data_IF_870364603824
#
_entry.id   IF_870364603824
#
_cell.length_a   1.000
_cell.length_b   1.000
_cell.length_c   1.000
_cell.angle_alpha   90.00
_cell.angle_beta   90.00
_cell.angle_gamma   90.00
#
_symmetry.space_group_name_H-M   'P 1'
#
loop_
_entity.id
_entity.type
_entity.pdbx_description
1 polymer ?
#
# COMPACT_ATOMS: atom_id res chain seq x y z
N UNK A 1 10.72 6.25 4.13
CA UNK A 1 10.31 5.32 4.81
C UNK A 1 9.55 4.06 4.10
N UNK A 2 9.26 2.96 3.58
CA UNK A 2 9.14 2.36 3.24
C UNK A 2 7.84 1.36 3.73
N UNK A 3 6.88 1.11 2.77
CA UNK A 3 5.08 0.06 3.16
C UNK A 3 5.32 -0.88 2.38
N UNK A 4 4.80 -1.96 2.91
CA UNK A 4 4.35 -3.30 2.32
C UNK A 4 3.20 -4.30 2.70
N UNK A 5 2.32 -4.40 1.86
CA UNK A 5 1.21 -5.25 2.18
C UNK A 5 1.23 -6.83 1.47
N UNK A 6 1.28 -7.33 2.25
CA UNK A 6 0.83 -8.96 1.74
C UNK A 6 -0.20 -9.23 1.26
N UNK A 7 -0.36 -11.00 0.76
CA UNK A 7 -1.70 -10.87 0.10
C UNK A 7 -2.61 -11.13 0.89
N UNK A 8 -3.95 -10.70 0.06
CA UNK A 8 -5.42 -9.87 0.36
C UNK A 8 -5.19 -8.95 1.20
N UNK A 9 -4.01 -8.56 1.67
CA UNK A 9 -3.77 -6.83 2.99
C UNK A 9 -4.20 -5.36 1.88
N UNK A 10 -4.75 -4.71 2.63
CA UNK A 10 -4.94 -3.25 1.84
C UNK A 10 -3.59 -2.36 3.09
N UNK A 11 -3.81 -1.16 2.35
CA UNK A 11 -3.43 -0.15 3.41
C UNK A 11 -3.63 1.13 2.95
N UNK A 12 -4.31 2.40 3.74
CA UNK A 12 -4.78 3.96 3.04
C UNK A 12 -3.48 4.73 4.25
N UNK A 13 -2.79 5.36 3.43
CA UNK A 13 -1.72 6.01 3.80
C UNK A 13 -2.67 7.83 3.52
N UNK A 14 -2.63 8.56 4.60
CA UNK A 14 -3.35 9.82 4.96
C UNK A 14 -1.77 10.84 4.51
N UNK A 15 -1.27 11.58 3.75
CA UNK A 15 -0.10 12.34 3.16
C UNK A 15 -0.81 13.59 4.41
N UNK A 16 0.64 14.56 4.11
CA UNK A 16 0.64 16.10 4.95
C UNK A 16 -0.21 17.01 4.63
N UNK A 17 -0.13 16.49 3.48
CA UNK A 17 -0.98 17.61 2.70
C UNK A 17 -2.71 17.32 2.59
N UNK A 18 -3.07 16.32 3.30
CA UNK A 18 -4.02 15.42 2.85
C UNK A 18 -4.78 14.71 1.74
N UNK A 19 -3.69 14.86 0.79
CA UNK A 19 -3.99 13.43 -0.12
C UNK A 19 -4.13 12.10 0.99
N UNK A 20 -4.54 11.28 -0.38
CA UNK A 20 -4.99 9.84 0.09
C UNK A 20 -4.29 8.43 -1.01
N UNK A 21 -3.17 7.74 -0.39
CA UNK A 21 -2.86 6.54 -0.77
C UNK A 21 -3.23 5.53 -0.47
N UNK A 22 -4.28 4.90 -1.26
CA UNK A 22 -4.46 3.37 -0.83
C UNK A 22 -3.71 2.17 -1.78
N UNK A 23 -3.40 1.18 -1.23
CA UNK A 23 -2.30 0.45 -1.47
C UNK A 23 -3.27 -0.99 -1.60
N UNK A 24 -3.11 -1.95 -2.76
CA UNK A 24 -3.68 -2.80 -2.74
C UNK A 24 -2.90 -4.02 -1.96
N UNK A 25 -2.96 -5.39 -2.57
CA UNK A 25 -2.04 -6.35 -2.09
C UNK A 25 -0.69 -6.27 -2.96
N UNK A 26 0.33 -6.67 -2.04
CA UNK A 26 1.49 -7.31 -2.58
C UNK A 26 2.55 -6.10 -3.08
N UNK A 27 1.69 -4.91 -2.48
CA UNK A 27 2.10 -3.56 -2.76
C UNK A 27 3.09 -3.27 -1.89
N UNK A 28 4.50 -2.26 -2.89
CA UNK A 28 5.44 -2.38 -1.83
C UNK A 28 5.71 -0.68 -2.01
N UNK A 29 5.68 0.37 -1.43
CA UNK A 29 5.81 1.79 -1.23
C UNK A 29 6.52 2.32 -0.90
N UNK A 30 7.14 3.51 -1.22
CA UNK A 30 8.17 4.04 -0.45
C UNK A 30 8.32 5.31 -0.41
N UNK A 31 8.10 6.48 0.59
CA UNK A 31 7.51 7.68 0.41
C UNK A 31 10.04 7.97 0.65
N UNK A 32 9.71 8.79 -0.37
CA UNK A 32 11.45 9.16 -0.64
C UNK A 32 11.06 11.28 -0.46
N UNK A 33 12.00 11.51 0.70
CA UNK A 33 12.41 13.15 0.44
C UNK A 33 13.53 13.34 0.32
N UNK A 34 13.78 14.04 -1.12
CA UNK A 34 14.64 14.49 -1.76
C UNK A 34 14.30 16.19 -1.84
N UNK A 35 16.07 16.48 -1.91
CA UNK A 35 15.87 18.39 -2.38
C UNK A 35 16.60 18.18 -3.71
N UNK A 36 16.15 18.68 -4.70
CA UNK A 36 16.17 19.15 -6.01
C UNK A 36 16.30 21.15 -6.61
N UNK A 37 17.47 21.36 -6.79
CA UNK A 37 17.38 22.54 -6.94
C UNK A 37 17.11 23.06 -6.07
N UNK A 38 17.56 23.28 -4.62
CA UNK A 38 16.94 23.73 -3.50
C UNK A 38 15.41 23.85 -2.93
N UNK A 39 14.24 22.97 -3.64
CA UNK A 39 13.22 22.40 -3.49
C UNK A 39 13.16 21.61 -2.71
N UNK A 40 12.47 21.10 -1.57
CA UNK A 40 12.11 19.84 -1.38
C UNK A 40 11.00 19.28 -2.42
N UNK A 41 11.65 17.80 -2.93
CA UNK A 41 10.49 17.28 -3.31
C UNK A 41 9.85 15.94 -2.59
N UNK A 42 9.05 15.84 -2.52
CA UNK A 42 8.29 14.63 -1.81
C UNK A 42 8.35 13.48 -3.02
N UNK A 43 8.83 12.51 -3.27
CA UNK A 43 8.43 11.88 -4.19
C UNK A 43 7.65 9.99 -3.83
N UNK A 44 6.75 9.56 -4.45
CA UNK A 44 5.83 9.02 -3.27
C UNK A 44 6.40 7.53 -5.17
N UNK A 45 7.17 6.24 -4.39
CA UNK A 45 7.40 5.48 -5.36
C UNK A 45 6.52 4.20 -4.68
N UNK A 46 6.27 4.02 -6.31
CA UNK A 46 5.49 2.49 -6.17
C UNK A 46 5.84 1.55 -6.92
N UNK A 47 6.64 0.62 -6.06
CA UNK A 47 7.32 -0.71 -6.88
C UNK A 47 7.03 -1.69 -7.06
N UNK A 48 5.73 -2.07 -6.81
CA UNK A 48 4.96 -3.20 -7.50
C UNK A 48 3.31 -3.23 -6.31
N UNK A 49 2.43 -4.06 -7.11
CA UNK A 49 0.94 -3.87 -7.03
C UNK A 49 0.20 -2.56 -7.41
N UNK A 50 -1.07 -2.89 -6.75
CA UNK A 50 -2.03 -1.64 -7.56
C UNK A 50 -2.09 -0.49 -6.07
N UNK A 51 -2.66 0.49 -6.59
CA UNK A 51 -2.68 2.04 -5.63
C UNK A 51 -3.35 2.72 -6.42
N UNK A 52 -4.04 3.50 -5.46
CA UNK A 52 -5.13 4.37 -5.62
C UNK A 52 -4.60 5.85 -5.04
N UNK A 53 -4.56 6.76 -6.23
CA UNK A 53 -3.92 7.93 -5.24
C UNK A 53 -5.20 9.18 -5.69
N UNK A 54 -5.30 10.33 -4.67
CA UNK A 54 -6.12 11.47 -4.36
C UNK A 54 -6.16 12.30 -4.03
N UNK A 55 -5.75 13.19 -4.78
CA UNK A 55 -4.92 14.62 -4.08
C UNK A 55 -6.18 15.51 -3.90
N UNK A 56 -5.44 15.67 -1.90
CA UNK A 56 -6.35 16.58 -1.36
C UNK A 56 -6.70 18.29 -2.03
N UNK A 57 -8.21 18.54 -2.57
CA UNK A 57 -7.81 19.91 -3.79
C UNK A 57 -8.02 21.27 -3.50
N UNK A 58 -7.25 21.37 -2.06
CA UNK A 58 -7.23 22.55 -1.31
C UNK A 58 -5.48 23.26 -1.02
N UNK A 59 -4.61 22.07 -1.27
CA UNK A 59 -3.39 22.74 -0.79
C UNK A 59 -2.87 23.41 -1.72
N UNK A 60 -2.17 24.56 -1.50
CA UNK A 60 -1.01 25.63 -1.75
C UNK A 60 0.28 25.27 -1.45
N UNK A 61 0.60 24.13 -2.70
CA UNK A 61 2.24 23.65 -2.42
C UNK A 61 2.73 22.63 -3.46
N UNK A 62 4.22 22.42 -3.25
CA UNK A 62 4.78 21.41 -4.47
C UNK A 62 3.89 20.16 -4.49
N UNK A 63 3.29 20.20 -5.11
CA UNK A 63 3.16 18.83 -5.84
C UNK A 63 3.84 17.54 -6.14
N UNK A 64 3.60 16.71 -5.15
CA UNK A 64 4.53 15.32 -5.19
C UNK A 64 4.45 14.87 -6.86
N UNK A 65 5.70 14.45 -6.77
CA UNK A 65 5.74 13.49 -8.19
C UNK A 65 5.44 11.84 -7.99
N UNK A 66 4.67 10.92 -8.50
CA UNK A 66 4.68 9.68 -8.10
C UNK A 66 5.07 8.84 -9.19
N UNK A 67 6.04 7.95 -8.54
CA UNK A 67 6.91 7.30 -9.47
C UNK A 67 6.56 5.50 -9.17
N UNK A 68 6.05 5.27 -10.54
CA UNK A 68 5.77 3.75 -10.26
C UNK A 68 6.69 3.30 -11.24
N UNK A 69 7.86 2.12 -10.62
CA UNK A 69 8.81 1.83 -11.23
C UNK A 69 9.49 2.92 -11.77
N UNK A 70 9.45 2.76 -13.47
CA UNK A 70 10.11 3.30 -14.46
C UNK A 70 9.31 4.80 -14.76
N UNK A 71 7.98 4.75 -14.50
CA UNK A 71 7.00 5.96 -15.42
C UNK A 71 7.09 7.13 -13.52
N UNK A 72 6.88 8.07 -14.08
CA UNK A 72 7.05 9.46 -13.37
C UNK A 72 5.57 10.20 -13.99
N UNK A 73 5.11 10.74 -12.89
CA UNK A 73 3.57 10.77 -13.14
C UNK A 73 3.80 12.60 -11.69
N UNK A 74 3.43 13.23 -12.79
CA UNK A 74 3.01 15.05 -12.26
C UNK A 74 1.84 14.89 -11.85
N UNK A 75 1.54 15.01 -10.38
CA UNK A 75 0.19 15.02 -9.86
C UNK A 75 -0.87 16.77 -9.29
N UNK A 76 -1.82 17.10 -9.95
CA UNK A 76 -2.22 18.33 -8.69
C UNK A 76 -3.73 17.98 -9.16
N UNK A 77 -4.50 18.30 -8.36
CA UNK A 77 -6.25 18.18 -8.35
C UNK A 77 -6.70 17.27 -9.14
N UNK A 78 -5.64 16.00 -8.70
CA UNK A 78 -6.28 14.58 -9.70
C UNK A 78 -6.28 12.96 -8.86
N UNK A 79 -7.16 12.36 -9.81
CA UNK A 79 -7.73 10.82 -9.16
C UNK A 79 -6.89 10.05 -10.17
N UNK A 80 -6.42 8.97 -9.71
CA UNK A 80 -5.73 7.99 -10.20
C UNK A 80 -5.41 7.10 -9.73
N UNK A 81 -5.90 5.70 -10.80
CA UNK A 81 -5.51 4.32 -10.67
C UNK A 81 -4.18 4.23 -10.86
N UNK A 82 -3.41 3.31 -10.31
CA UNK A 82 -2.34 2.58 -11.08
C UNK A 82 -1.85 1.33 -11.04
N UNK A 83 -0.65 0.42 -11.51
CA UNK A 83 -0.36 -0.69 -10.74
C UNK A 83 1.16 -1.48 -11.16
N UNK A 84 2.01 -1.82 -10.71
CA UNK A 84 3.11 -2.01 -11.43
C UNK A 84 3.30 -3.62 -10.67
N UNK A 85 3.42 -4.26 -12.03
CA UNK A 85 3.37 -5.65 -12.08
C UNK A 85 4.90 -6.11 -12.84
N UNK A 86 5.31 -7.27 -12.95
CA UNK A 86 6.62 -7.69 -14.06
C UNK A 86 6.94 -7.59 -14.73
N UNK A 87 5.63 -7.20 -15.78
CA UNK A 87 5.45 -7.21 -16.71
C UNK A 87 5.16 -5.93 -17.53
N UNK A 88 4.66 -5.24 -16.51
CA UNK A 88 4.48 -3.81 -17.21
C UNK A 88 3.86 -2.39 -15.93
N UNK A 89 4.11 -1.28 -16.06
CA UNK A 89 3.88 -0.42 -15.71
C UNK A 89 2.53 0.46 -16.05
N UNK A 90 1.13 0.59 -15.57
CA UNK A 90 -0.16 0.98 -15.73
C UNK A 90 -0.54 2.45 -14.81
N UNK A 91 -1.02 2.70 -15.58
CA UNK A 91 -1.59 4.16 -14.83
C UNK A 91 -2.62 4.72 -15.82
N UNK A 92 -4.14 4.71 -14.60
CA UNK A 92 -5.22 4.93 -15.33
C UNK A 92 -6.07 6.19 -14.80
N UNK A 93 -6.03 7.42 -15.64
CA UNK A 93 -7.11 9.07 -15.03
C UNK A 93 -8.27 8.83 -14.77
N UNK A 94 -8.50 8.79 -13.72
CA UNK A 94 -9.72 9.05 -12.95
C UNK A 94 -10.52 9.99 -12.94
N UNK A 95 -9.54 11.43 -12.96
CA UNK A 95 -10.06 12.60 -12.34
C UNK A 95 -9.31 13.71 -12.85
N UNK A 96 -9.01 15.12 -13.14
CA UNK A 96 -8.03 15.79 -13.62
C UNK A 96 -7.05 15.52 -14.48
N UNK A 97 -6.02 15.97 -14.69
CA UNK A 97 -4.92 15.82 -15.82
C UNK A 97 -3.14 15.76 -15.15
N UNK A 98 -2.80 14.51 -15.42
CA UNK A 98 -1.43 14.47 -15.91
C UNK A 98 -0.39 14.43 -16.67
N UNK A 99 0.62 14.50 -16.42
CA UNK A 99 1.72 14.22 -17.16
C UNK A 99 2.60 12.95 -16.63
N UNK A 100 2.91 12.30 -17.67
CA UNK A 100 3.72 11.04 -17.63
C UNK A 100 4.94 10.59 -18.79
N UNK A 101 5.70 10.20 -17.79
CA UNK A 101 7.23 10.34 -18.27
C UNK A 101 7.69 8.58 -18.30
N UNK A 102 8.64 8.40 -19.27
CA UNK A 102 9.36 7.18 -18.74
C UNK A 102 10.77 7.38 -19.85
N UNK A 103 11.69 6.89 -19.15
CA UNK A 103 13.41 6.78 -19.67
C UNK A 103 12.61 6.56 -21.23
N UNK A 104 13.71 7.70 -22.13
CA UNK A 104 13.78 7.57 -23.42
C UNK A 104 12.94 7.90 -24.08
N UNK A 105 11.52 7.97 -23.90
CA UNK A 105 10.10 7.99 -24.05
C UNK A 105 9.85 9.69 -23.72
N UNK A 106 9.13 10.21 -25.30
CA UNK A 106 8.39 11.73 -24.53
C UNK A 106 7.68 11.51 -23.49
N UNK A 107 7.21 12.96 -22.89
CA UNK A 107 6.16 13.01 -21.87
C UNK A 107 4.83 12.78 -22.44
N UNK A 108 4.29 12.18 -22.53
CA UNK A 108 2.12 11.90 -22.81
C UNK A 108 1.38 12.52 -21.39
N UNK A 109 0.77 13.41 -22.05
CA UNK A 109 -0.19 14.25 -21.09
C UNK A 109 -1.43 13.03 -21.21
N UNK A 110 -2.29 12.68 -20.17
CA UNK A 110 -3.75 12.86 -19.82
C UNK A 110 -4.04 13.36 -19.81
N UNK A 111 -5.57 14.01 -19.92
CA UNK A 111 -6.15 14.80 -19.23
C UNK A 111 -7.95 14.94 -19.51
N UNK A 112 -8.60 13.49 -19.97
CA UNK A 112 -9.74 13.25 -20.29
C UNK A 112 -9.68 11.57 -19.31
N UNK A 113 -10.74 11.68 -18.57
CA UNK A 113 -11.13 10.50 -17.53
C UNK A 113 -10.80 9.19 -18.64
N UNK A 114 -10.64 8.63 -17.95
CA UNK A 114 -10.46 6.90 -18.50
C UNK A 114 -9.52 6.90 -19.15
N UNK A 115 -8.76 7.83 -19.35
CA UNK A 115 -7.06 7.85 -20.19
C UNK A 115 -6.31 6.87 -19.70
N UNK A 116 -5.75 5.43 -20.36
CA UNK A 116 -5.20 4.73 -19.89
C UNK A 116 -3.64 4.72 -20.57
N UNK A 117 -2.30 4.86 -19.39
CA UNK A 117 -1.48 4.21 -19.94
C UNK A 117 -0.83 3.41 -19.57
N UNK A 118 0.35 2.37 -20.63
CA UNK A 118 0.66 1.47 -20.23
C UNK A 118 1.95 1.66 -20.57
N UNK A 119 3.00 0.99 -20.11
CA UNK A 119 4.16 0.92 -20.52
C UNK A 119 5.10 -0.87 -20.15
N UNK A 120 5.16 -1.72 -20.98
CA UNK A 120 5.34 -3.22 -20.76
C UNK A 120 7.21 -2.91 -20.87
N UNK A 121 7.65 -4.04 -19.84
CA UNK A 121 8.95 -4.34 -19.77
C UNK A 121 9.54 -4.65 -21.03
N UNK A 122 10.57 -3.40 -21.71
CA UNK A 122 11.38 -3.52 -22.66
C UNK A 122 11.04 -3.34 -24.05
N UNK A 123 9.48 -2.66 -23.62
CA UNK A 123 8.95 -2.47 -24.70
C UNK A 123 8.63 -0.34 -25.15
N UNK A 124 7.81 -0.21 -25.66
CA UNK A 124 7.11 1.45 -25.59
C UNK A 124 6.03 1.36 -25.06
N UNK A 125 5.31 2.65 -24.63
CA UNK A 125 4.54 2.95 -23.90
C UNK A 125 3.04 3.79 -25.07
N UNK A 126 2.18 3.08 -24.55
CA UNK A 126 0.82 3.19 -25.02
C UNK A 126 -0.44 4.19 -24.02
N UNK A 127 -1.24 4.42 -24.92
CA UNK A 127 -2.10 5.19 -23.93
C UNK A 127 -3.70 5.01 -24.77
N UNK A 128 -4.48 3.88 -24.15
CA UNK A 128 -5.14 3.81 -24.71
C UNK A 128 -6.62 4.22 -23.81
N UNK A 129 -7.93 4.08 -24.09
CA UNK A 129 -9.13 4.03 -23.00
C UNK A 129 -9.42 2.86 -22.48
N UNK A 130 -10.13 2.86 -20.63
CA UNK A 130 -10.47 1.61 -20.22
C UNK A 130 -11.98 2.14 -20.10
N UNK A 131 -12.45 1.14 -20.18
CA UNK A 131 -14.13 1.13 -20.07
C UNK A 131 -14.26 1.72 -18.03
N UNK A 132 -15.19 1.76 -18.06
CA UNK A 132 -15.84 1.97 -16.47
C UNK A 132 -16.26 1.09 -15.87
N UNK A 133 -16.39 -0.17 -16.25
CA UNK A 133 -16.46 -1.45 -16.23
C UNK A 133 -15.16 -1.82 -15.25
N UNK A 134 -14.06 -2.00 -16.13
CA UNK A 134 -13.09 -2.32 -16.22
C UNK A 134 -12.33 -1.40 -14.96
N UNK A 135 -12.54 -0.28 -14.95
CA UNK A 135 -11.77 0.38 -13.66
C UNK A 135 -12.70 0.25 -12.67
N UNK A 136 -14.03 -0.07 -12.58
CA UNK A 136 -14.56 -0.61 -11.11
C UNK A 136 -14.07 -1.99 -10.30
N UNK A 137 -13.41 -2.70 -11.59
CA UNK A 137 -12.85 -4.28 -11.13
C UNK A 137 -11.69 -3.40 -10.60
N UNK A 138 -10.75 -2.96 -11.62
CA UNK A 138 -9.86 -2.45 -10.78
C UNK A 138 -9.37 -1.32 -9.73
N UNK A 139 -10.48 -1.32 -9.27
CA UNK A 139 -10.70 -0.36 -8.15
C UNK A 139 -10.58 -1.03 -7.23
N UNK A 140 -11.34 -2.21 -7.05
CA UNK A 140 -11.69 -3.14 -5.76
C UNK A 140 -10.25 -3.59 -5.67
N UNK A 141 -9.25 -3.32 -6.43
CA UNK A 141 -7.90 -4.05 -5.92
C UNK A 141 -7.26 -3.01 -4.79
N UNK A 142 -7.55 -2.13 -4.66
CA UNK A 142 -7.08 -0.44 -3.75
C UNK A 142 -7.94 -0.78 -2.55
N UNK A 143 -9.57 -1.23 -2.88
CA UNK A 143 -10.47 -1.19 -2.06
C UNK A 143 -10.33 -1.85 -0.39
N UNK A 144 -10.87 -0.81 0.57
CA UNK A 144 -10.85 -1.47 2.41
C UNK A 144 -12.07 -2.69 2.21
N UNK A 145 -11.38 -3.68 2.80
CA UNK A 145 -12.50 -4.35 3.15
C UNK A 145 -13.47 -4.18 3.90
N UNK A 146 -14.79 -3.83 3.96
CA UNK A 146 -15.51 -3.57 5.28
C UNK A 146 -15.40 -4.40 6.56
N UNK A 147 -15.45 -5.75 5.99
CA UNK A 147 -15.58 -6.55 7.25
C UNK A 147 -14.69 -7.05 8.06
N UNK A 148 -12.89 -6.83 6.88
CA UNK A 148 -11.59 -6.75 7.80
C UNK A 148 -11.43 -6.46 9.12
N UNK A 149 -10.58 -7.09 9.61
CA UNK A 149 -9.53 -6.45 10.75
C UNK A 149 -8.66 -5.18 10.11
N UNK A 150 -9.39 -3.81 11.07
CA UNK A 150 -8.91 -2.81 10.54
C UNK A 150 -7.32 -2.45 11.93
N UNK A 151 -6.15 -2.44 10.82
CA UNK A 151 -5.37 -1.41 11.87
C UNK A 151 -5.31 -0.20 11.68
N UNK A 152 -5.39 0.43 12.82
CA UNK A 152 -4.86 2.22 12.46
C UNK A 152 -3.60 2.63 13.49
N UNK A 153 -2.52 3.00 12.51
CA UNK A 153 -1.44 3.96 13.64
C UNK A 153 -1.53 4.47 14.96
N UNK A 154 -1.15 4.00 15.71
CA UNK A 154 -1.49 3.95 17.28
C UNK A 154 -2.73 3.41 17.93
N UNK A 155 -3.27 2.25 17.25
CA UNK A 155 -4.36 1.59 17.61
C UNK A 155 -3.58 0.69 19.50
N UNK A 156 -4.52 0.73 20.19
CA UNK A 156 -4.18 0.50 21.53
C UNK A 156 -4.32 -1.59 21.59
N UNK A 157 -4.97 -2.00 20.75
CA UNK A 157 -5.37 -3.36 20.60
C UNK A 157 -4.48 -4.07 19.71
N UNK A 158 -3.81 -5.33 20.26
CA UNK A 158 -2.84 -6.31 19.44
C UNK A 158 -3.47 -7.68 19.72
N UNK A 159 -3.36 -8.49 18.87
CA UNK A 159 -3.35 -10.27 19.13
C UNK A 159 -1.89 -10.56 18.75
N UNK A 160 -1.48 -11.64 20.30
CA UNK A 160 -0.49 -12.20 20.63
C UNK A 160 -1.09 -13.79 19.78
N UNK A 161 -0.52 -13.86 18.38
CA UNK A 161 0.03 -15.10 17.94
C UNK A 161 0.48 -16.58 18.33
N UNK A 162 1.49 -15.91 19.42
CA UNK A 162 2.26 -17.21 20.09
C UNK A 162 3.29 -16.38 20.88
N UNK A 163 3.43 -17.40 22.09
CA UNK A 163 4.51 -16.84 23.10
C UNK A 163 5.22 -18.06 23.37
N UNK A 164 7.03 -18.08 23.24
CA UNK A 164 7.62 -18.92 22.19
C UNK A 164 8.95 -18.41 23.65
N UNK A 165 9.81 -19.55 24.60
CA UNK A 165 11.20 -19.92 24.86
C UNK A 165 11.98 -19.06 24.08
N UNK A 166 12.07 -19.24 22.90
CA UNK A 166 12.96 -19.39 21.94
C UNK A 166 12.71 -18.04 20.47
N UNK A 167 14.19 -16.80 20.49
CA UNK A 167 13.99 -15.93 19.49
C UNK A 167 13.60 -16.87 18.31
N UNK A 168 14.17 -17.36 17.74
CA UNK A 168 13.99 -18.54 16.52
C UNK A 168 12.81 -18.75 16.02
N UNK A 169 11.91 -19.33 17.13
CA UNK A 169 10.42 -19.69 16.56
C UNK A 169 9.54 -18.57 16.75
N UNK A 170 9.71 -17.61 17.31
CA UNK A 170 9.01 -16.04 17.24
C UNK A 170 9.30 -15.74 15.74
N UNK A 171 10.55 -15.47 15.25
CA UNK A 171 10.90 -15.13 14.10
C UNK A 171 10.83 -15.76 12.67
N UNK A 172 10.31 -17.35 13.10
CA UNK A 172 10.16 -18.08 12.16
C UNK A 172 8.16 -17.75 12.18
N UNK A 173 7.66 -17.87 12.86
CA UNK A 173 6.24 -17.82 13.06
C UNK A 173 6.15 -16.45 12.47
N UNK A 174 6.40 -15.04 12.85
CA UNK A 174 6.25 -14.24 12.37
C UNK A 174 6.97 -13.88 10.49
N UNK A 175 7.50 -14.67 10.20
CA UNK A 175 8.14 -14.84 8.66
C UNK A 175 7.13 -15.25 7.96
N UNK A 176 6.11 -16.21 8.51
CA UNK A 176 5.13 -16.94 7.88
C UNK A 176 3.64 -16.26 8.07
N UNK A 177 3.85 -15.53 9.02
CA UNK A 177 2.42 -14.73 9.52
C UNK A 177 2.89 -13.43 8.27
N UNK A 178 4.07 -12.77 7.99
CA UNK A 178 3.88 -11.86 7.55
C UNK A 178 3.59 -12.23 5.62
N UNK A 179 4.16 -13.43 5.34
CA UNK A 179 4.06 -14.28 3.92
C UNK A 179 2.49 -14.37 4.02
N UNK A 180 1.84 -14.82 4.64
CA UNK A 180 0.34 -14.69 4.70
C UNK A 180 -0.29 -13.11 4.69
N UNK A 181 0.58 -12.06 5.03
CA UNK A 181 -0.37 -10.71 4.87
C UNK A 181 -0.50 -10.20 6.11
N UNK A 182 -0.13 -10.98 7.41
CA UNK A 182 -0.03 -10.07 8.71
C UNK A 182 1.16 -9.69 8.83
N UNK A 183 0.78 -8.15 9.70
CA UNK A 183 2.06 -7.45 9.54
C UNK A 183 2.31 -7.75 11.27
N UNK A 184 2.51 -9.28 11.18
CA UNK A 184 3.34 -9.51 12.49
C UNK A 184 4.89 -9.04 12.81
N UNK A 185 5.03 -9.19 14.20
CA UNK A 185 6.40 -8.90 14.57
C UNK A 185 6.67 -9.60 15.95
N UNK A 186 8.00 -9.34 16.36
CA UNK A 186 8.77 -10.28 17.34
C UNK A 186 8.63 -8.99 18.55
N UNK A 187 8.01 -9.42 19.76
CA UNK A 187 8.56 -8.77 21.15
C UNK A 187 8.63 -9.54 22.04
N UNK A 188 10.07 -8.94 22.65
CA UNK A 188 10.30 -9.67 23.80
C UNK A 188 10.00 -9.01 24.95
N UNK A 189 9.13 -9.82 25.81
CA UNK A 189 7.89 -9.64 26.81
C UNK A 189 8.82 -9.52 28.47
N UNK A 190 10.00 -10.67 28.53
CA UNK A 190 10.97 -10.68 29.60
C UNK A 190 11.94 -11.45 28.85
N UNK A 191 12.98 -11.91 29.84
CA UNK A 191 14.22 -12.32 30.17
C UNK A 191 13.68 -14.28 29.22
N UNK A 192 14.13 -14.63 28.12
CA UNK A 192 13.68 -15.59 27.52
C UNK A 192 12.34 -15.95 27.14
N UNK A 193 11.10 -15.08 26.91
CA UNK A 193 10.38 -14.49 26.68
C UNK A 193 9.99 -13.80 25.20
N UNK A 194 9.50 -14.69 24.83
CA UNK A 194 8.96 -13.83 23.03
C UNK A 194 8.13 -14.26 22.55
N UNK A 195 7.46 -12.97 22.05
CA UNK A 195 5.96 -13.34 21.57
C UNK A 195 5.97 -12.45 20.30
N UNK A 196 5.06 -13.36 19.03
CA UNK A 196 4.71 -12.96 17.98
C UNK A 196 3.47 -11.93 18.19
N UNK A 197 3.28 -10.88 17.58
CA UNK A 197 2.50 -10.05 17.74
C UNK A 197 1.68 -9.49 16.24
N UNK A 198 0.68 -9.51 16.33
CA UNK A 198 0.20 -8.37 15.16
C UNK A 198 -0.62 -7.21 16.55
N UNK A 199 -0.02 -5.71 16.34
CA UNK A 199 -0.46 -4.49 16.60
C UNK A 199 -0.62 -3.19 15.87
N UNK A 200 -1.44 -2.64 16.67
CA UNK A 200 -2.35 -1.44 15.97
C UNK A 200 -3.76 -1.49 15.65
N UNK A 201 -3.95 -2.51 16.40
CA UNK A 201 -5.98 -2.41 16.25
C UNK A 201 -6.22 -1.34 16.81
N UNK A 202 -7.46 -0.76 16.12
CA UNK A 202 -8.52 0.05 16.35
C UNK A 202 -9.34 -0.06 17.55
N UNK A 203 -9.48 -0.91 17.63
CA UNK A 203 -10.93 -1.69 18.36
C UNK A 203 -10.71 -3.47 18.80
N UNK A 204 -11.51 -3.72 20.48
CA UNK A 204 -11.25 -5.06 20.73
C UNK A 204 -11.85 -6.23 19.48
N UNK A 205 -12.83 -5.16 18.80
CA UNK A 205 -13.53 -6.12 17.67
C UNK A 205 -12.50 -6.21 16.66
N UNK A 206 -12.03 -5.70 16.09
CA UNK A 206 -10.87 -5.70 14.96
C UNK A 206 -10.21 -6.77 15.55
N UNK A 207 -9.85 -6.58 16.81
CA UNK A 207 -8.24 -7.40 17.35
C UNK A 207 -9.19 -9.02 17.23
N UNK A 208 -10.31 -9.20 17.96
CA UNK A 208 -11.13 -10.35 18.01
C UNK A 208 -11.03 -10.80 16.10
N UNK A 209 -11.62 -9.96 15.35
CA UNK A 209 -12.08 -10.45 14.02
C UNK A 209 -10.13 -10.97 13.53
N UNK A 210 -9.44 -10.24 13.65
CA UNK A 210 -7.82 -10.71 13.27
C UNK A 210 -7.94 -12.30 14.08
N UNK A 211 -7.81 -12.05 15.49
CA UNK A 211 -7.36 -13.51 16.13
C UNK A 211 -8.15 -14.67 14.95
N UNK A 212 -9.73 -14.29 15.05
CA UNK A 212 -10.60 -15.69 14.01
C UNK A 212 -9.51 -15.76 12.73
N UNK A 213 -9.61 -14.66 12.16
CA UNK A 213 -9.25 -14.92 10.50
C UNK A 213 -7.12 -15.47 11.01
N UNK A 214 -6.10 -15.60 12.20
CA UNK A 214 -5.22 -16.01 12.14
C UNK A 214 -5.78 -17.47 12.77
N UNK A 215 -6.54 -17.86 13.50
CA UNK A 215 -6.98 -19.54 13.81
C UNK A 215 -7.00 -19.67 12.55
N UNK A 216 -8.17 -19.40 11.40
CA UNK A 216 -8.71 -20.03 10.00
C UNK A 216 -7.60 -20.26 9.19
N UNK A 217 -6.52 -19.37 8.85
CA UNK A 217 -4.99 -19.49 8.72
C UNK A 217 -4.81 -20.73 8.52
N UNK A 218 -4.51 -21.48 9.53
CA UNK A 218 -3.89 -22.64 10.04
C UNK A 218 -2.32 -22.64 10.51
N UNK A 219 -2.53 -21.57 10.99
CA UNK A 219 -0.71 -21.22 11.43
C UNK A 219 -0.97 -20.71 12.98
N UNK A 220 -2.17 -20.55 13.79
CA UNK A 220 -1.94 -19.65 15.34
C UNK A 220 -3.27 -20.73 15.85
N UNK A 221 -2.64 -21.28 16.77
CA UNK A 221 -4.11 -22.35 17.80
C UNK A 221 -4.94 -21.51 18.54
N UNK A 222 -3.90 -20.68 19.25
CA UNK A 222 -4.89 -19.95 20.70
C UNK A 222 -4.25 -18.37 20.35
N UNK A 223 -4.86 -17.31 19.40
CA UNK A 223 -4.04 -16.33 19.70
C UNK A 223 -4.80 -15.94 20.62
N UNK A 224 -3.96 -14.43 21.42
CA UNK A 224 -4.54 -13.54 22.47
C UNK A 224 -5.05 -12.64 22.09
N UNK A 225 -6.18 -11.63 22.27
CA UNK A 225 -6.66 -10.22 22.35
C UNK A 225 -5.85 -9.62 23.65
N UNK A 226 -5.29 -8.47 23.42
CA UNK A 226 -4.44 -7.85 24.75
C UNK A 226 -4.92 -6.19 23.89
N UNK A 227 -4.34 -5.50 25.34
CA UNK A 227 -4.51 -4.04 24.70
C UNK A 227 -3.14 -3.16 24.85
#
# INVERSE_FOLDING_TARGET
DRLRTGASARARVRLADGSTVKLGEKAVFAFERGRSDGLLRNTLRVLAGAFRYTSFGGARGTSPAIRVRNVTIGIRGTDLWGKSTDERDLVCLIDGAIGVSSPGNPEVRLDKPLDFYQLPRGGEPAVDKVSEAQLAEWALETEMQADGAVGKAGGAWRVVAARTAQRNDALALGRRLRAAGFPARLVEEGPGSFATVVAGLESETAAKALAANLRASGGVAEPLVER
#
